data_IF_360117397644
#
_entry.id   IF_360117397644
#
_cell.length_a   1.000
_cell.length_b   1.000
_cell.length_c   1.000
_cell.angle_alpha   90.00
_cell.angle_beta   90.00
_cell.angle_gamma   90.00
#
_symmetry.space_group_name_H-M   'P 1'
#
loop_
_entity.id
_entity.type
_entity.pdbx_description
1 polymer ?
#
# COMPACT_ATOMS: atom_id res chain seq x y z
N UNK A 1 -20.18 -12.56 5.86
CA UNK A 1 -20.57 -11.24 5.58
C UNK A 1 -18.97 -10.74 5.72
N UNK A 2 -17.96 -10.47 5.33
CA UNK A 2 -17.13 -10.13 5.44
C UNK A 2 -17.12 -8.52 5.46
N UNK A 3 -16.50 -7.85 7.01
CA UNK A 3 -16.39 -6.52 6.80
C UNK A 3 -15.50 -6.13 6.88
N UNK A 4 -15.92 -5.07 5.13
CA UNK A 4 -14.57 -4.57 4.00
C UNK A 4 -14.34 -2.98 4.54
N UNK A 5 -13.16 -2.69 5.31
CA UNK A 5 -13.08 -1.41 6.03
C UNK A 5 -12.19 -1.09 4.79
N UNK A 6 -12.63 0.79 4.74
CA UNK A 6 -11.89 1.50 4.01
C UNK A 6 -10.93 2.80 4.63
N UNK A 7 -10.45 3.27 4.34
CA UNK A 7 -9.16 3.40 4.44
C UNK A 7 -8.93 4.59 3.94
N UNK A 8 -8.61 6.13 4.48
CA UNK A 8 -7.11 6.92 4.15
C UNK A 8 -7.48 7.94 2.99
N UNK A 9 -7.00 9.11 3.60
CA UNK A 9 -6.42 10.02 2.08
C UNK A 9 -4.97 10.53 3.18
N UNK A 10 -4.29 11.24 2.88
CA UNK A 10 -3.31 11.32 1.82
C UNK A 10 -3.38 11.49 0.08
N UNK A 11 -2.28 12.54 -0.25
CA UNK A 11 -2.12 12.24 -1.62
C UNK A 11 -1.03 13.18 -2.26
N UNK A 12 0.31 12.76 -2.53
CA UNK A 12 1.19 13.53 -2.91
C UNK A 12 0.70 13.17 -4.29
N UNK A 13 0.36 14.13 -5.65
CA UNK A 13 -0.28 13.74 -7.00
C UNK A 13 0.89 14.29 -7.40
N UNK A 14 1.89 15.19 -7.36
CA UNK A 14 3.34 16.15 -8.19
C UNK A 14 2.00 17.34 -8.20
N UNK A 15 1.13 17.66 -8.42
CA UNK A 15 0.18 18.48 -8.57
C UNK A 15 -0.61 19.06 -7.20
N UNK A 16 0.39 19.99 -6.46
CA UNK A 16 -0.50 20.89 -5.70
C UNK A 16 -1.89 21.38 -5.41
N UNK A 17 -2.51 21.42 -6.51
CA UNK A 17 -4.08 21.80 -6.68
C UNK A 17 -4.98 20.52 -6.46
N UNK A 18 -4.01 19.45 -6.44
CA UNK A 18 -4.98 18.25 -6.16
C UNK A 18 -4.41 17.77 -4.49
N UNK A 19 -3.85 18.25 -4.03
CA UNK A 19 -3.41 17.71 -2.66
C UNK A 19 -4.25 18.24 -1.52
N UNK A 20 -5.29 18.33 -1.82
CA UNK A 20 -6.20 19.24 -1.04
C UNK A 20 -7.62 18.31 -0.74
N UNK A 21 -8.13 18.38 0.62
CA UNK A 21 -9.70 18.00 0.56
C UNK A 21 -9.95 19.09 1.60
N UNK A 22 -11.62 19.33 1.25
CA UNK A 22 -12.36 19.84 2.59
C UNK A 22 -12.89 18.53 3.34
N UNK A 23 -12.73 18.70 4.55
CA UNK A 23 -13.84 18.19 5.96
C UNK A 23 -14.62 19.21 6.31
N UNK A 24 -16.03 18.78 6.30
CA UNK A 24 -17.13 19.46 6.73
C UNK A 24 -17.25 18.57 8.21
N UNK A 25 -17.31 19.72 8.92
CA UNK A 25 -17.83 19.64 10.26
C UNK A 25 -19.12 19.03 10.26
N UNK A 26 -19.78 18.25 11.42
CA UNK A 26 -21.21 18.34 12.02
C UNK A 26 -22.08 19.79 12.30
N UNK A 27 -21.48 20.43 12.56
CA UNK A 27 -21.91 22.00 12.39
C UNK A 27 -22.15 22.35 11.26
N UNK A 28 -21.43 22.02 10.10
CA UNK A 28 -21.11 22.46 8.68
C UNK A 28 -20.53 23.25 8.47
N UNK A 29 -19.31 23.70 9.74
CA UNK A 29 -17.76 24.32 9.20
C UNK A 29 -16.77 23.33 8.19
N UNK A 30 -16.16 24.19 7.82
CA UNK A 30 -15.41 23.26 6.31
C UNK A 30 -13.99 23.93 6.75
N UNK A 31 -13.26 22.70 6.87
CA UNK A 31 -11.50 23.01 6.96
C UNK A 31 -10.78 22.37 5.50
N UNK A 32 -9.54 22.80 4.98
CA UNK A 32 -9.18 22.50 4.12
C UNK A 32 -7.42 21.82 4.67
N UNK A 33 -7.25 20.77 4.25
CA UNK A 33 -6.38 19.58 4.60
C UNK A 33 -5.58 19.31 3.60
N UNK A 34 -4.55 19.01 3.46
CA UNK A 34 -3.24 18.75 2.62
C UNK A 34 -3.00 17.10 2.88
N UNK A 35 -3.17 16.61 1.53
CA UNK A 35 -3.00 14.80 1.70
C UNK A 35 -1.59 14.73 1.05
N UNK A 36 -0.95 13.43 1.34
CA UNK A 36 0.22 12.64 1.41
C UNK A 36 0.89 11.40 0.44
N UNK A 37 -0.34 10.91 0.56
CA UNK A 37 -0.83 9.41 -0.37
C UNK A 37 -2.61 8.57 -0.10
N UNK A 38 -2.94 8.15 -1.26
CA UNK A 38 -4.19 7.27 -1.07
C UNK A 38 -3.99 6.01 -0.56
N UNK A 39 -4.67 4.95 0.29
CA UNK A 39 -4.79 3.83 -0.31
C UNK A 39 -6.57 3.19 0.03
N UNK A 40 -6.56 2.42 -0.54
CA UNK A 40 -7.78 1.33 -0.53
C UNK A 40 -7.30 -0.05 0.27
N UNK A 41 -8.00 -0.26 1.55
CA UNK A 41 -7.21 -1.70 1.93
C UNK A 41 -8.20 -2.30 2.34
N UNK A 42 -8.72 -3.90 0.85
CA UNK A 42 -9.33 -4.72 0.79
C UNK A 42 -8.99 -6.34 1.77
N UNK A 43 -8.21 -5.89 2.28
CA UNK A 43 -7.41 -7.14 3.27
C UNK A 43 -8.20 -7.85 4.04
N UNK A 44 -8.35 -8.65 4.41
CA UNK A 44 -9.20 -9.37 5.18
C UNK A 44 -8.55 -9.43 6.91
N UNK A 45 -9.22 -8.74 7.11
CA UNK A 45 -8.90 -8.31 8.95
C UNK A 45 -7.72 -7.58 9.29
N UNK A 46 -7.44 -6.82 7.92
CA UNK A 46 -6.80 -5.43 8.13
C UNK A 46 -7.03 -4.63 9.43
N UNK A 47 -6.06 -4.15 10.23
CA UNK A 47 -6.12 -3.30 11.58
C UNK A 47 -5.81 -2.01 10.69
N UNK A 48 -6.21 -0.70 11.30
CA UNK A 48 -6.30 0.45 10.74
C UNK A 48 -4.83 1.17 11.66
N UNK A 49 -4.20 1.92 10.87
CA UNK A 49 -3.09 2.67 11.73
C UNK A 49 -3.38 2.76 13.21
N UNK A 50 -2.53 2.76 13.96
CA UNK A 50 -2.78 3.46 15.43
C UNK A 50 -1.68 4.42 15.29
N UNK A 51 -2.00 5.49 16.33
CA UNK A 51 -0.88 6.61 16.87
C UNK A 51 0.72 5.84 16.93
N UNK A 52 1.79 6.65 16.44
CA UNK A 52 2.98 5.95 16.34
C UNK A 52 3.42 5.33 14.95
N UNK A 53 2.24 5.22 14.38
CA UNK A 53 2.59 4.45 12.92
C UNK A 53 3.26 5.20 11.66
N UNK A 54 4.51 5.10 11.28
CA UNK A 54 4.98 5.66 10.39
C UNK A 54 4.72 5.14 9.04
N UNK A 55 4.38 6.35 7.98
CA UNK A 55 4.00 5.82 6.54
C UNK A 55 5.48 5.07 5.97
N UNK A 56 5.40 4.14 5.16
CA UNK A 56 6.88 3.52 4.94
C UNK A 56 6.83 4.06 3.41
N UNK A 57 8.34 4.62 3.34
CA UNK A 57 8.82 4.82 1.97
C UNK A 57 9.44 3.90 1.60
N UNK A 58 9.25 3.88 -0.17
CA UNK A 58 9.15 2.80 -0.81
C UNK A 58 10.85 3.44 -2.19
N UNK A 59 11.69 2.71 -2.37
CA UNK A 59 12.46 3.06 -4.07
C UNK A 59 12.57 1.31 -4.32
N UNK A 60 12.70 1.92 -5.87
CA UNK A 60 13.37 0.41 -6.66
C UNK A 60 15.15 0.55 -6.72
N UNK A 61 15.33 0.62 -6.37
CA UNK A 61 16.71 -0.30 -6.40
C UNK A 61 17.33 -1.43 -6.76
N UNK A 62 17.34 -1.98 -7.93
CA UNK A 62 17.23 -3.46 -8.56
C UNK A 62 19.10 -3.78 -8.00
N UNK A 63 19.80 -2.70 -8.33
CA UNK A 63 20.91 -2.87 -8.62
C UNK A 63 21.91 -3.34 -7.14
N UNK A 64 21.28 -2.30 -5.86
CA UNK A 64 21.46 -2.44 -4.77
C UNK A 64 20.66 -4.08 -3.96
N UNK A 65 20.05 -4.26 -4.69
CA UNK A 65 19.47 -5.73 -4.09
C UNK A 65 20.04 -7.05 -3.74
N UNK A 66 19.86 -7.95 -2.55
CA UNK A 66 21.12 -8.85 -2.14
C UNK A 66 21.45 -10.00 -3.83
N UNK A 67 20.30 -10.37 -4.20
CA UNK A 67 20.10 -10.71 -5.18
C UNK A 67 20.07 -10.39 -6.29
N UNK A 68 20.16 -11.49 -7.94
CA UNK A 68 19.78 -10.62 -9.09
C UNK A 68 18.26 -11.16 -8.71
N UNK A 69 17.41 -9.88 -9.65
CA UNK A 69 16.29 -9.84 -9.80
C UNK A 69 15.69 -10.25 -11.09
N UNK A 70 14.22 -10.97 -11.38
CA UNK A 70 13.91 -10.79 -12.69
C UNK A 70 13.45 -9.82 -13.01
N UNK A 71 13.03 -9.30 -14.41
CA UNK A 71 12.34 -8.32 -14.80
C UNK A 71 11.46 -7.52 -14.19
N UNK A 72 10.29 -8.47 -13.34
CA UNK A 72 9.34 -7.83 -12.39
C UNK A 72 9.38 -7.86 -11.46
N UNK A 73 10.66 -8.54 -10.80
CA UNK A 73 11.01 -7.91 -9.83
C UNK A 73 11.78 -6.66 -9.88
N UNK A 74 12.24 -6.29 -10.80
CA UNK A 74 13.18 -5.36 -10.91
C UNK A 74 11.81 -3.89 -11.13
N UNK A 75 10.66 -4.28 -11.74
CA UNK A 75 9.71 -3.57 -11.98
C UNK A 75 9.11 -2.73 -10.79
N UNK A 76 9.24 -3.48 -9.24
CA UNK A 76 8.38 -3.40 -8.21
C UNK A 76 9.52 -2.34 -7.32
N UNK A 77 9.10 -2.35 -6.28
CA UNK A 77 10.11 -1.69 -4.60
C UNK A 77 10.93 -2.70 -4.48
N UNK A 78 11.72 -2.43 -4.27
CA UNK A 78 13.05 -3.33 -3.80
C UNK A 78 13.68 -3.07 -1.99
N UNK A 79 13.21 -2.19 -2.06
CA UNK A 79 13.47 -1.78 -0.60
C UNK A 79 12.51 -0.82 -0.08
N UNK A 80 12.28 -0.76 1.46
CA UNK A 80 11.38 0.06 2.03
C UNK A 80 12.26 0.46 3.34
N UNK A 81 11.86 1.81 4.12
CA UNK A 81 11.69 2.32 5.63
C UNK A 81 10.91 2.47 5.94
N UNK A 82 10.79 2.78 7.45
CA UNK A 82 9.90 3.97 7.96
C UNK A 82 10.29 5.52 7.53
N UNK A 83 8.94 5.68 6.92
CA UNK A 83 8.99 7.52 6.27
C UNK A 83 9.14 8.56 7.54
N UNK A 84 9.26 9.73 7.16
CA UNK A 84 9.24 11.06 8.01
C UNK A 84 7.86 11.39 8.63
N UNK A 85 6.44 10.56 8.02
CA UNK A 85 6.11 11.02 8.36
C UNK A 85 5.13 9.87 9.80
N UNK A 86 4.56 10.64 10.68
CA UNK A 86 4.12 9.71 11.95
C UNK A 86 2.76 9.80 12.69
N UNK A 87 1.75 8.94 12.32
CA UNK A 87 0.55 9.39 12.64
C UNK A 87 0.33 9.89 14.13
N UNK A 88 -0.43 11.00 14.50
CA UNK A 88 -0.50 11.80 15.61
C UNK A 88 -1.79 11.62 16.13
N UNK A 89 -2.75 11.23 15.08
CA UNK A 89 -4.20 11.06 15.59
C UNK A 89 -5.02 10.34 14.47
N UNK A 90 -5.82 9.27 15.31
CA UNK A 90 -6.64 8.43 14.38
C UNK A 90 -8.36 8.81 14.71
N UNK A 91 -8.85 9.26 13.36
CA UNK A 91 -10.64 9.29 13.65
C UNK A 91 -10.86 7.88 12.64
N UNK A 92 -12.14 7.39 12.92
CA UNK A 92 -12.72 6.87 12.58
C UNK A 92 -14.45 7.37 11.96
N UNK A 93 -14.97 6.96 11.03
CA UNK A 93 -16.49 7.53 10.67
C UNK A 93 -16.60 6.28 9.93
N UNK A 94 -18.01 6.23 10.35
CA UNK A 94 -18.56 5.07 9.55
C UNK A 94 -19.95 5.80 8.83
N UNK A 95 -19.32 5.45 7.64
CA UNK A 95 -20.48 6.21 7.14
C UNK A 95 -22.10 5.72 6.86
N UNK A 96 -22.88 6.06 6.62
CA UNK A 96 -24.37 5.72 6.46
C UNK A 96 -24.98 5.33 4.97
N UNK A 97 -24.09 4.20 4.95
CA UNK A 97 -24.43 3.78 3.15
C UNK A 97 -25.36 2.88 3.13
N UNK A 98 -25.50 2.97 1.90
CA UNK A 98 -26.82 2.23 1.09
C UNK A 98 -25.91 0.30 1.28
N UNK A 99 -26.96 -0.61 2.10
CA UNK A 99 -26.53 -2.12 2.12
C UNK A 99 -26.27 -2.57 0.77
N UNK A 100 -24.87 -3.23 1.06
CA UNK A 100 -24.67 -3.41 -0.64
C UNK A 100 -22.97 -2.72 -1.04
N UNK A 101 -22.80 -1.54 -0.46
CA UNK A 101 -21.58 -1.08 -0.68
C UNK A 101 -20.11 -1.79 -0.35
N UNK A 102 -19.26 -2.23 -1.38
CA UNK A 102 -18.28 -2.78 -0.58
C UNK A 102 -17.17 -2.13 0.25
N UNK A 103 -17.71 -1.03 1.30
CA UNK A 103 -17.27 -0.16 1.53
C UNK A 103 -17.58 0.12 3.02
N UNK A 104 -17.38 -0.52 4.06
CA UNK A 104 -17.63 -0.15 5.71
C UNK A 104 -17.24 0.95 6.69
N UNK A 105 -16.15 1.85 6.22
CA UNK A 105 -15.89 2.66 6.97
C UNK A 105 -15.11 3.59 6.38
N UNK A 106 -14.31 5.13 7.42
CA UNK A 106 -13.66 5.85 6.66
C UNK A 106 -12.62 6.01 7.78
N UNK A 107 -11.31 6.04 7.79
CA UNK A 107 -10.13 5.72 9.10
C UNK A 107 -9.68 7.20 8.40
N UNK A 108 -9.78 8.44 8.68
CA UNK A 108 -8.42 9.19 9.10
C UNK A 108 -7.45 9.97 9.94
N UNK A 109 -6.38 9.43 9.48
CA UNK A 109 -5.17 9.82 10.00
C UNK A 109 -4.31 11.26 10.08
N UNK A 110 -4.60 11.95 11.18
CA UNK A 110 -3.63 13.22 11.26
C UNK A 110 -2.09 12.55 11.33
N UNK A 111 -1.10 13.37 10.73
CA UNK A 111 0.40 13.26 10.78
C UNK A 111 1.28 14.81 10.83
N UNK A 112 2.28 14.08 11.63
CA UNK A 112 3.26 15.25 12.07
C UNK A 112 4.73 15.07 11.21
N UNK A 113 5.32 15.67 10.72
CA UNK A 113 6.52 15.51 10.14
C UNK A 113 7.47 15.74 11.29
N UNK A 114 7.91 14.29 11.22
CA UNK A 114 9.13 13.56 12.11
C UNK A 114 10.26 13.11 11.65
N UNK A 115 10.69 13.68 10.83
CA UNK A 115 12.23 13.07 9.96
C UNK A 115 13.26 12.19 10.74
N UNK A 116 13.47 10.80 10.31
CA UNK A 116 14.39 10.05 11.09
C UNK A 116 15.54 10.41 10.39
N UNK A 117 17.03 10.36 10.98
CA UNK A 117 18.69 10.43 10.83
C UNK A 117 18.54 9.37 10.02
N UNK A 118 18.64 9.84 8.82
CA UNK A 118 19.63 8.66 7.60
C UNK A 118 20.10 7.52 8.53
N UNK A 119 21.50 7.88 9.19
CA UNK A 119 22.14 7.03 9.76
C UNK A 119 21.45 6.02 10.34
N UNK A 120 20.62 6.56 11.40
CA UNK A 120 19.01 5.71 12.00
C UNK A 120 18.21 4.90 11.16
N UNK A 121 17.90 5.15 9.96
CA UNK A 121 17.02 4.85 9.33
C UNK A 121 17.75 4.16 7.55
N UNK A 122 17.88 2.75 7.79
CA UNK A 122 18.18 3.05 6.75
C UNK A 122 17.07 2.11 5.67
N UNK A 123 17.76 2.31 4.41
CA UNK A 123 16.37 1.10 3.82
C UNK A 123 17.15 -0.26 3.81
N UNK A 124 15.74 -0.83 3.62
CA UNK A 124 15.37 -2.71 4.39
C UNK A 124 14.99 -3.10 2.97
N UNK A 125 15.81 -4.50 2.51
CA UNK A 125 15.60 -4.83 1.38
C UNK A 125 14.33 -5.70 1.63
N UNK A 126 13.31 -5.60 0.84
CA UNK A 126 12.12 -6.09 0.84
C UNK A 126 11.98 -7.52 0.41
N UNK A 127 11.71 -8.52 1.69
CA UNK A 127 11.70 -10.00 0.81
C UNK A 127 11.21 -10.22 0.14
N UNK A 128 11.10 -9.95 -1.40
CA UNK A 128 10.24 -11.01 -2.41
C UNK A 128 10.51 -12.29 -2.33
N UNK A 129 9.28 -13.37 -2.12
CA UNK A 129 9.84 -14.09 -2.53
C UNK A 129 10.25 -14.80 -3.78
N UNK A 130 10.76 -15.47 -3.80
CA UNK A 130 11.14 -16.23 -5.17
C UNK A 130 10.66 -16.95 -5.58
N UNK A 131 9.62 -16.58 -6.68
CA UNK A 131 8.15 -17.38 -6.74
C UNK A 131 8.62 -18.78 -7.88
N UNK A 132 10.13 -18.87 -8.11
CA UNK A 132 10.38 -20.35 -8.04
C UNK A 132 10.10 -20.92 -7.04
N UNK A 133 10.74 -20.83 -5.96
CA UNK A 133 10.67 -21.56 -4.96
C UNK A 133 9.10 -21.03 -3.89
N UNK A 134 8.32 -20.67 -4.65
CA UNK A 134 7.10 -20.39 -3.70
C UNK A 134 6.26 -21.62 -3.20
N UNK A 135 6.06 -22.02 -2.15
CA UNK A 135 5.09 -23.06 -1.96
C UNK A 135 3.40 -22.75 -2.53
N UNK A 136 3.26 -24.09 -2.83
CA UNK A 136 1.52 -24.11 -3.69
C UNK A 136 0.97 -23.01 -2.76
N UNK A 137 0.58 -23.06 -1.33
CA UNK A 137 -0.01 -22.08 -0.52
C UNK A 137 0.03 -20.60 -0.74
N UNK A 138 1.08 -20.53 -0.77
CA UNK A 138 1.84 -18.58 -1.73
C UNK A 138 1.01 -18.21 -2.44
N UNK A 139 1.39 -19.23 -3.55
CA UNK A 139 0.27 -18.86 -5.12
C UNK A 139 -0.73 -19.00 -4.79
N UNK A 140 -1.40 -19.59 -4.37
CA UNK A 140 -2.69 -20.02 -4.05
C UNK A 140 -3.76 -18.81 -3.36
N UNK A 141 -2.57 -18.22 -2.31
CA UNK A 141 -2.91 -16.82 -1.81
C UNK A 141 -2.75 -15.53 -2.27
N UNK A 142 -1.83 -15.90 -3.55
CA UNK A 142 -2.04 -14.77 -4.27
C UNK A 142 -3.48 -14.50 -5.59
N UNK A 143 -3.64 -15.78 -5.44
CA UNK A 143 -5.15 -16.05 -6.42
C UNK A 143 -4.58 -16.94 -7.49
N UNK A 144 -3.38 -17.28 -7.52
CA UNK A 144 -3.42 -18.15 -8.52
C UNK A 144 -4.06 -19.55 -8.42
N UNK A 145 -3.96 -20.11 -9.51
CA UNK A 145 -4.87 -21.17 -10.23
C UNK A 145 -3.39 -22.49 -9.82
N UNK A 146 -4.00 -23.39 -9.89
CA UNK A 146 -2.97 -24.89 -9.65
C UNK A 146 -2.34 -24.79 -11.14
N UNK A 147 -3.40 -25.07 -11.95
CA UNK A 147 -2.66 -24.82 -13.35
C UNK A 147 -1.20 -23.51 -13.71
N UNK A 148 -1.49 -22.26 -13.16
CA UNK A 148 -0.86 -21.44 -13.31
C UNK A 148 0.54 -21.92 -12.88
N UNK A 149 0.58 -22.13 -11.58
CA UNK A 149 2.04 -22.61 -10.74
C UNK A 149 3.24 -23.12 -11.41
N UNK A 150 3.24 -23.95 -12.08
CA UNK A 150 4.44 -23.97 -13.22
C UNK A 150 5.17 -22.98 -13.64
N UNK A 151 4.06 -22.35 -14.67
CA UNK A 151 4.08 -21.74 -15.35
C UNK A 151 4.43 -20.22 -14.57
N UNK A 152 4.16 -19.52 -13.67
CA UNK A 152 4.95 -18.60 -12.40
C UNK A 152 5.94 -18.94 -12.22
N UNK A 153 6.27 -19.99 -11.50
CA UNK A 153 7.55 -20.93 -11.05
C UNK A 153 9.09 -20.95 -11.99
N UNK A 154 7.95 -21.08 -13.53
CA UNK A 154 9.35 -20.95 -14.33
C UNK A 154 9.40 -19.40 -15.55
N UNK A 155 8.41 -19.05 -14.97
CA UNK A 155 8.62 -17.45 -15.64
C UNK A 155 7.68 -17.35 -16.90
N UNK A 156 7.14 -18.27 -17.55
CA UNK A 156 6.61 -18.62 -18.85
C UNK A 156 4.76 -18.21 -18.75
N UNK A 157 4.52 -17.98 -17.62
CA UNK A 157 2.87 -17.26 -17.90
C UNK A 157 3.11 -16.04 -18.32
N UNK A 158 3.81 -15.22 -17.89
CA UNK A 158 4.27 -13.85 -18.49
C UNK A 158 4.90 -13.41 -19.74
N UNK A 159 5.61 -14.48 -20.10
CA UNK A 159 6.09 -14.11 -21.59
C UNK A 159 4.89 -14.41 -22.49
N UNK A 160 3.66 -14.78 -22.49
CA UNK A 160 2.32 -14.82 -23.55
C UNK A 160 1.58 -13.51 -23.25
N UNK A 161 1.47 -12.87 -22.17
CA UNK A 161 1.12 -11.67 -22.25
C UNK A 161 1.81 -10.55 -23.07
N UNK A 162 3.15 -10.39 -23.28
CA UNK A 162 4.13 -9.60 -24.33
C UNK A 162 3.51 -9.88 -25.63
N UNK A 163 3.13 -10.49 -26.09
CA UNK A 163 2.77 -10.73 -27.55
C UNK A 163 1.70 -10.43 -28.00
N UNK A 164 0.65 -9.23 -27.76
CA UNK A 164 -0.64 -8.42 -28.35
C UNK A 164 -0.68 -7.29 -28.24
N UNK A 165 0.54 -6.83 -29.58
CA UNK A 165 0.11 -5.74 -30.01
C UNK A 165 -0.97 -6.14 -31.13
#
# INVERSE_FOLDING_TARGET
MTKEKTYIFYGCSGDESKDWSTLTGSDGSQSQHRLLSQHFDCSPNAEAPEEGYRLSEYKNDPSAYSRPLNKREAAGSTHHRPGPWVVTRVESYLPDLPVGTEYTEVVMCWCDYQPLLEADNPWIEMIMPNLADAPDEMLELMGLKPEQYAAVRDGSLFERESVGV
#
